data_IF_828797137213
#
_entry.id   IF_828797137213
#
_cell.length_a   1.000
_cell.length_b   1.000
_cell.length_c   1.000
_cell.angle_alpha   90.00
_cell.angle_beta   90.00
_cell.angle_gamma   90.00
#
_symmetry.space_group_name_H-M   'P 1'
#
loop_
_entity.id
_entity.type
_entity.pdbx_description
1 polymer ?
#
# COMPACT_ATOMS: atom_id res chain seq x y z
N UNK A 1 -50.08 55.02 53.08
CA UNK A 1 -49.78 54.89 51.16
C UNK A 1 -48.90 54.11 51.45
N UNK A 2 -49.64 52.47 50.43
CA UNK A 2 -48.96 51.11 50.72
C UNK A 2 -48.70 50.62 49.40
N UNK A 3 -47.87 50.99 48.64
CA UNK A 3 -47.35 50.74 47.31
C UNK A 3 -47.15 49.03 47.38
N UNK A 4 -47.73 48.26 46.74
CA UNK A 4 -48.01 46.43 46.68
C UNK A 4 -46.63 46.42 45.61
N UNK A 5 -45.31 45.78 45.46
CA UNK A 5 -44.92 45.94 43.96
C UNK A 5 -45.38 44.11 43.34
N UNK A 6 -45.36 43.98 42.34
CA UNK A 6 -46.09 43.07 41.91
C UNK A 6 -44.85 42.42 41.05
N UNK A 7 -44.19 41.27 41.70
CA UNK A 7 -43.26 40.48 41.03
C UNK A 7 -43.86 39.12 40.30
N UNK A 8 -44.45 38.99 38.66
CA UNK A 8 -44.51 38.45 38.11
C UNK A 8 -43.42 37.56 37.36
N UNK A 9 -43.44 35.93 38.21
CA UNK A 9 -43.02 34.70 37.86
C UNK A 9 -43.08 34.39 36.68
N UNK A 10 -41.91 34.54 35.99
CA UNK A 10 -42.26 34.28 34.19
C UNK A 10 -42.13 32.47 34.34
N UNK A 11 -42.81 31.88 34.51
CA UNK A 11 -42.46 30.04 34.22
C UNK A 11 -42.55 29.73 32.84
N UNK A 12 -41.19 29.56 32.27
CA UNK A 12 -41.06 29.20 31.29
C UNK A 12 -42.11 27.52 31.26
N UNK A 13 -42.89 28.09 30.41
CA UNK A 13 -44.04 26.18 30.01
C UNK A 13 -42.96 25.46 29.41
N UNK A 14 -43.28 24.40 30.51
CA UNK A 14 -42.56 22.82 30.42
C UNK A 14 -42.31 22.57 29.10
N UNK A 15 -42.90 22.74 28.02
CA UNK A 15 -43.14 22.06 26.30
C UNK A 15 -41.83 22.63 25.66
N UNK A 16 -41.40 24.25 26.35
CA UNK A 16 -40.47 24.76 25.53
C UNK A 16 -38.87 24.71 26.30
N UNK A 17 -38.89 23.69 27.70
CA UNK A 17 -37.73 23.41 28.06
C UNK A 17 -37.82 21.80 27.46
N UNK A 18 -38.76 21.12 27.47
CA UNK A 18 -38.91 19.68 26.58
C UNK A 18 -38.10 20.20 25.50
N UNK A 19 -38.24 20.88 24.15
CA UNK A 19 -38.09 21.44 22.95
C UNK A 19 -36.58 21.43 23.12
N UNK A 20 -36.01 22.42 24.28
CA UNK A 20 -34.60 22.58 23.93
C UNK A 20 -33.87 21.69 24.62
N UNK A 21 -34.27 20.59 25.53
CA UNK A 21 -33.38 19.74 26.59
C UNK A 21 -33.71 18.82 24.65
N UNK A 22 -34.14 18.34 23.70
CA UNK A 22 -34.46 17.65 23.16
C UNK A 22 -33.45 18.37 21.87
N UNK A 23 -33.44 19.15 21.57
CA UNK A 23 -32.49 20.17 20.22
C UNK A 23 -31.27 19.86 21.19
N UNK A 24 -30.76 19.99 22.06
CA UNK A 24 -29.44 19.55 23.03
C UNK A 24 -28.55 18.54 22.84
N UNK A 25 -29.65 17.58 22.91
CA UNK A 25 -29.25 16.19 22.56
C UNK A 25 -29.28 15.72 21.74
N UNK A 26 -29.68 16.20 20.34
CA UNK A 26 -29.53 16.06 19.15
C UNK A 26 -28.19 16.38 18.63
N UNK A 27 -28.03 17.65 19.18
CA UNK A 27 -26.33 18.69 18.88
C UNK A 27 -25.60 17.35 19.37
N UNK A 28 -25.63 16.65 20.42
CA UNK A 28 -24.65 16.29 21.17
C UNK A 28 -24.72 14.62 20.53
N UNK A 29 -24.99 14.20 19.71
CA UNK A 29 -25.55 13.18 19.32
C UNK A 29 -24.71 12.73 17.79
N UNK A 30 -24.59 14.09 17.15
CA UNK A 30 -23.71 14.54 15.86
C UNK A 30 -22.13 14.74 16.38
N UNK A 31 -21.69 14.68 17.86
CA UNK A 31 -20.22 14.76 17.54
C UNK A 31 -19.16 13.25 18.20
N UNK A 32 -20.38 12.51 18.40
CA UNK A 32 -19.55 10.71 18.43
C UNK A 32 -19.46 10.45 16.99
N UNK A 33 -19.51 10.84 16.11
CA UNK A 33 -19.31 9.46 14.89
C UNK A 33 -17.40 9.75 14.49
N UNK A 34 -16.65 10.91 15.21
CA UNK A 34 -15.36 10.87 15.23
C UNK A 34 -14.49 9.65 15.49
N UNK A 35 -15.20 8.78 15.58
CA UNK A 35 -14.21 7.77 15.80
C UNK A 35 -13.05 7.45 14.88
N UNK A 36 -11.66 7.45 15.43
CA UNK A 36 -10.45 6.97 15.15
C UNK A 36 -10.67 6.76 13.70
N UNK A 37 -10.69 7.80 13.07
CA UNK A 37 -9.34 7.98 11.38
C UNK A 37 -8.69 8.58 12.26
N UNK A 38 -7.85 7.22 12.41
CA UNK A 38 -5.70 7.74 12.72
C UNK A 38 -5.55 8.33 11.43
N UNK A 39 -5.15 10.01 11.34
CA UNK A 39 -4.57 10.59 10.46
C UNK A 39 -3.36 10.14 9.67
N UNK A 40 -4.05 9.84 8.35
CA UNK A 40 -3.07 10.22 7.50
C UNK A 40 -1.57 11.65 7.59
N UNK A 41 -1.28 11.69 7.86
CA UNK A 41 -0.43 12.83 7.75
C UNK A 41 0.82 12.99 6.04
N UNK A 42 0.58 13.71 5.36
CA UNK A 42 1.16 14.02 3.99
C UNK A 42 2.41 14.72 4.18
N UNK A 43 3.55 13.96 4.08
CA UNK A 43 4.61 14.36 4.53
C UNK A 43 6.05 14.60 2.85
N UNK A 44 5.04 13.95 1.71
CA UNK A 44 6.18 14.74 0.63
C UNK A 44 4.58 14.40 -0.32
N UNK A 45 4.93 15.77 -1.37
CA UNK A 45 3.94 15.96 -2.37
C UNK A 45 5.28 16.08 -3.84
N UNK A 46 5.25 15.08 -4.18
CA UNK A 46 6.89 15.47 -5.48
C UNK A 46 6.40 14.64 -7.20
N UNK A 47 6.43 15.40 -7.79
CA UNK A 47 6.58 14.55 -9.22
C UNK A 47 5.60 13.41 -9.20
N UNK A 48 4.32 13.96 -8.64
CA UNK A 48 3.09 13.15 -8.90
C UNK A 48 3.50 12.12 -7.72
N UNK A 49 4.14 12.06 -6.88
CA UNK A 49 4.30 11.01 -5.98
C UNK A 49 3.89 11.54 -4.65
N UNK A 50 2.70 11.08 -3.96
CA UNK A 50 2.84 11.33 -2.46
C UNK A 50 2.80 10.34 -1.47
N UNK A 51 3.32 11.05 -0.63
CA UNK A 51 3.90 10.32 0.42
C UNK A 51 3.05 10.65 1.99
N UNK A 52 2.44 9.50 2.44
CA UNK A 52 1.99 9.56 3.86
C UNK A 52 2.14 8.57 5.03
N UNK A 53 2.35 9.41 6.22
CA UNK A 53 2.74 8.75 7.32
C UNK A 53 1.56 8.89 8.36
N UNK A 54 1.61 7.93 9.34
CA UNK A 54 1.09 7.40 10.49
C UNK A 54 1.81 7.54 11.53
N UNK A 55 1.58 8.37 12.33
CA UNK A 55 2.11 8.44 13.91
C UNK A 55 1.22 7.29 14.94
N UNK A 56 2.13 6.47 15.24
CA UNK A 56 1.51 6.04 16.28
C UNK A 56 2.09 6.29 17.89
N UNK A 57 1.84 6.93 18.45
CA UNK A 57 2.55 7.17 19.82
C UNK A 57 2.86 5.94 20.84
N UNK A 58 4.18 6.06 21.02
CA UNK A 58 4.65 4.94 21.69
C UNK A 58 4.34 3.20 21.09
N UNK A 59 4.35 3.42 19.62
CA UNK A 59 4.42 2.09 19.16
C UNK A 59 5.98 2.12 18.31
N UNK A 60 6.08 0.87 18.33
CA UNK A 60 7.67 1.00 17.34
C UNK A 60 6.85 0.32 16.04
N UNK A 61 5.98 0.33 15.59
CA UNK A 61 5.18 0.45 14.50
C UNK A 61 5.39 1.15 13.62
N UNK A 62 6.15 1.74 12.28
CA UNK A 62 6.31 2.58 11.57
C UNK A 62 4.90 2.62 10.58
N UNK A 63 4.69 3.45 9.67
CA UNK A 63 3.45 3.15 8.95
C UNK A 63 3.90 4.27 8.01
N UNK A 64 3.80 3.62 6.70
CA UNK A 64 3.78 4.76 5.46
C UNK A 64 3.05 4.17 4.53
N UNK A 65 2.21 5.58 3.15
CA UNK A 65 1.61 4.71 2.29
C UNK A 65 2.17 5.51 1.16
N UNK A 66 2.70 5.59 -0.01
CA UNK A 66 2.97 6.23 -1.10
C UNK A 66 1.82 5.62 -2.42
N UNK A 67 1.94 7.00 -3.02
CA UNK A 67 0.36 7.00 -3.53
C UNK A 67 1.04 7.52 -5.11
N UNK A 68 1.17 7.05 -5.96
CA UNK A 68 1.23 7.63 -7.49
C UNK A 68 0.33 7.11 -8.91
N UNK A 69 -0.08 8.37 -9.80
CA UNK A 69 -0.48 7.96 -11.03
C UNK A 69 0.27 7.90 -12.07
N UNK A 70 0.17 7.24 -13.51
CA UNK A 70 1.13 7.23 -13.95
C UNK A 70 0.21 6.32 -15.66
N UNK A 71 0.83 6.49 -16.58
CA UNK A 71 0.02 5.50 -17.85
C UNK A 71 1.09 4.61 -18.10
N UNK A 72 0.54 3.53 -17.74
CA UNK A 72 0.21 2.03 -18.36
C UNK A 72 -0.06 1.52 -19.28
N UNK A 73 0.34 1.66 -20.33
CA UNK A 73 0.39 1.12 -21.96
C UNK A 73 0.53 -0.21 -22.25
N UNK A 74 0.90 -0.87 -21.83
CA UNK A 74 1.12 -2.51 -21.29
C UNK A 74 0.78 -3.28 -19.88
N UNK A 75 -0.05 -3.60 -19.55
CA UNK A 75 -0.86 -3.73 -18.30
C UNK A 75 0.68 -5.00 -17.88
N UNK A 76 0.79 -5.96 -18.40
CA UNK A 76 1.65 -6.75 -17.88
C UNK A 76 3.09 -6.62 -17.43
N UNK A 77 3.41 -5.21 -18.27
CA UNK A 77 4.98 -4.67 -17.74
C UNK A 77 5.05 -4.89 -16.41
N UNK A 78 4.02 -4.16 -15.56
CA UNK A 78 4.15 -4.77 -13.63
C UNK A 78 4.46 -5.62 -13.69
N UNK A 79 3.60 -6.81 -13.79
CA UNK A 79 3.81 -7.96 -13.65
C UNK A 79 5.15 -8.74 -14.34
N UNK A 80 5.66 -7.91 -15.05
CA UNK A 80 7.00 -8.52 -15.40
C UNK A 80 8.01 -8.07 -14.95
N UNK A 81 8.11 -6.65 -14.40
CA UNK A 81 8.66 -6.32 -13.37
C UNK A 81 8.86 -6.65 -11.60
N UNK A 82 7.74 -7.20 -11.36
CA UNK A 82 7.24 -7.82 -10.14
C UNK A 82 7.53 -9.45 -10.14
N UNK A 83 8.21 -9.96 -11.32
CA UNK A 83 8.77 -11.63 -11.26
C UNK A 83 9.75 -11.21 -11.79
N UNK A 84 10.54 -9.95 -12.04
CA UNK A 84 12.17 -9.79 -11.78
C UNK A 84 12.67 -10.02 -10.62
N UNK A 85 12.65 -10.74 -9.67
CA UNK A 85 13.81 -10.30 -8.61
C UNK A 85 14.98 -9.93 -8.23
N UNK A 86 15.63 -10.53 -9.43
CA UNK A 86 16.99 -10.25 -9.42
C UNK A 86 17.07 -8.38 -9.52
N UNK A 87 16.28 -7.92 -10.26
CA UNK A 87 15.98 -6.47 -10.74
C UNK A 87 15.51 -5.57 -9.54
N UNK A 88 14.96 -6.13 -8.46
CA UNK A 88 14.33 -5.49 -7.25
C UNK A 88 15.50 -4.46 -6.56
N UNK A 89 16.86 -4.14 -6.33
CA UNK A 89 17.46 -3.68 -6.03
C UNK A 89 17.53 -2.45 -6.68
N UNK A 90 17.52 -2.30 -7.95
CA UNK A 90 17.51 -1.47 -8.79
C UNK A 90 16.24 -0.47 -8.80
N UNK A 91 14.92 -0.80 -7.78
CA UNK A 91 13.86 0.24 -7.74
C UNK A 91 13.45 -0.04 -6.39
N UNK A 92 12.77 -1.03 -5.84
CA UNK A 92 12.72 -1.16 -4.40
C UNK A 92 13.98 -0.26 -3.18
N UNK A 93 13.74 0.70 -3.01
CA UNK A 93 14.54 1.40 -1.87
C UNK A 93 15.54 0.47 -0.85
N UNK A 94 16.52 0.58 -0.77
CA UNK A 94 17.58 -0.10 0.37
C UNK A 94 17.23 -1.60 0.52
N UNK A 95 16.58 -2.03 -0.87
CA UNK A 95 16.91 -3.88 -0.85
C UNK A 95 17.95 -3.74 -1.61
N UNK A 96 18.85 -4.89 -1.02
CA UNK A 96 20.07 -5.23 -1.78
C UNK A 96 19.84 -6.73 -2.35
N UNK A 97 18.65 -7.89 -2.07
CA UNK A 97 18.24 -8.81 -3.01
C UNK A 97 17.00 -9.53 -2.67
N UNK A 98 16.50 -9.61 -3.88
CA UNK A 98 14.96 -10.13 -3.47
C UNK A 98 15.16 -12.05 -3.83
N UNK A 99 14.54 -12.90 -3.58
CA UNK A 99 14.82 -13.94 -4.16
C UNK A 99 13.35 -14.91 -3.44
N UNK A 100 12.68 -15.63 -4.30
CA UNK A 100 11.59 -16.31 -3.78
C UNK A 100 12.33 -17.97 -3.63
N UNK A 101 11.82 -18.83 -2.48
CA UNK A 101 12.17 -19.82 -2.14
C UNK A 101 11.02 -20.82 -1.77
N UNK A 102 9.52 -20.28 -2.07
CA UNK A 102 8.69 -20.93 -2.18
C UNK A 102 7.27 -20.77 -2.74
N UNK A 103 6.77 -21.23 -3.72
CA UNK A 103 5.68 -21.03 -4.47
C UNK A 103 4.35 -22.12 -4.12
N UNK A 104 3.50 -21.56 -3.57
CA UNK A 104 2.17 -22.53 -3.90
C UNK A 104 0.87 -22.41 -5.26
N UNK A 105 1.60 -21.41 -5.72
CA UNK A 105 0.52 -21.30 -7.15
C UNK A 105 1.31 -19.25 -7.60
N UNK A 106 0.93 -19.28 -9.26
CA UNK A 106 1.28 -18.10 -9.35
C UNK A 106 1.08 -17.14 -8.63
N UNK A 107 -0.35 -16.64 -7.82
CA UNK A 107 -0.89 -15.66 -7.39
C UNK A 107 -0.14 -16.21 -5.34
N UNK A 108 0.63 -17.16 -5.20
CA UNK A 108 0.89 -17.25 -3.74
C UNK A 108 2.49 -17.79 -3.59
N UNK A 109 3.14 -16.59 -3.39
CA UNK A 109 4.93 -17.02 -3.54
C UNK A 109 5.75 -16.58 -1.90
N UNK A 110 6.38 -16.64 -1.87
CA UNK A 110 6.87 -16.84 -0.50
C UNK A 110 8.73 -16.26 -0.86
N UNK A 111 8.86 -14.67 -0.39
CA UNK A 111 9.83 -14.12 -0.50
C UNK A 111 11.00 -13.72 0.42
N UNK A 112 12.10 -13.45 0.10
CA UNK A 112 13.16 -13.50 1.22
C UNK A 112 13.72 -12.10 0.38
N UNK A 113 13.86 -10.93 1.37
CA UNK A 113 14.32 -9.54 0.90
C UNK A 113 15.59 -9.52 2.03
N UNK A 114 16.36 -9.12 1.15
CA UNK A 114 17.75 -8.36 2.10
C UNK A 114 17.44 -7.03 1.96
N UNK A 115 17.92 -5.94 2.94
CA UNK A 115 17.87 -5.12 2.84
C UNK A 115 19.52 -4.14 3.40
N UNK A 116 20.39 -3.54 2.41
CA UNK A 116 20.88 -2.49 3.05
C UNK A 116 21.21 -1.22 3.75
N UNK A 117 21.28 -0.92 4.73
CA UNK A 117 20.54 0.52 5.84
C UNK A 117 22.35 0.85 5.90
N UNK A 118 21.85 2.24 6.02
CA UNK A 118 22.84 2.97 6.27
C UNK A 118 23.93 3.30 7.76
N UNK A 119 24.84 2.87 7.31
CA UNK A 119 25.87 2.93 8.86
C UNK A 119 24.98 4.06 10.13
N UNK A 120 24.97 3.67 11.06
CA UNK A 120 25.67 2.37 11.70
C UNK A 120 24.61 1.16 12.06
N UNK A 121 23.54 1.13 10.91
CA UNK A 121 22.84 0.09 11.26
C UNK A 121 22.96 -1.29 10.40
N UNK A 122 22.78 -2.42 11.21
CA UNK A 122 23.04 -3.37 10.37
C UNK A 122 21.89 -3.79 9.60
N UNK A 123 22.19 -4.32 8.47
CA UNK A 123 21.45 -5.24 7.42
C UNK A 123 20.17 -5.85 8.45
N UNK A 124 19.28 -5.95 7.38
CA UNK A 124 17.78 -6.13 7.78
C UNK A 124 17.75 -7.52 6.84
N UNK A 125 16.80 -8.45 6.84
CA UNK A 125 16.16 -9.60 6.00
C UNK A 125 14.53 -9.52 6.60
N UNK A 126 13.43 -9.63 5.80
CA UNK A 126 12.25 -10.11 5.65
C UNK A 126 11.69 -11.39 4.85
N UNK A 127 11.32 -11.96 5.78
CA UNK A 127 10.74 -13.16 5.03
C UNK A 127 8.91 -13.19 4.93
N UNK A 128 8.23 -13.07 3.77
CA UNK A 128 7.16 -12.36 3.38
C UNK A 128 6.16 -13.39 2.40
N UNK A 129 5.34 -13.76 2.41
CA UNK A 129 4.49 -14.05 1.77
C UNK A 129 3.34 -13.18 0.73
N UNK A 130 3.70 -13.04 -0.49
CA UNK A 130 2.93 -12.41 -1.67
C UNK A 130 1.86 -12.95 -1.84
N UNK A 131 0.51 -12.51 -2.13
CA UNK A 131 -0.52 -12.99 -2.11
C UNK A 131 -1.43 -11.70 -3.19
N UNK A 132 -1.30 -12.68 -4.22
CA UNK A 132 -1.80 -11.85 -5.08
C UNK A 132 -3.94 -11.90 -5.50
N UNK A 133 -4.04 -10.88 -5.46
CA UNK A 133 -5.48 -10.96 -5.66
C UNK A 133 -6.53 -9.96 -6.46
N UNK A 134 -7.00 -10.41 -8.00
CA UNK A 134 -7.64 -9.31 -8.81
C UNK A 134 -9.00 -9.23 -8.18
N UNK A 135 -9.19 -8.10 -8.77
CA UNK A 135 -10.61 -7.72 -9.05
C UNK A 135 -11.56 -6.75 -10.20
N UNK A 136 -11.81 -7.77 -11.31
CA UNK A 136 -12.33 -7.16 -12.56
C UNK A 136 -13.89 -7.17 -13.27
N UNK A 137 -14.12 -5.94 -12.54
CA UNK A 137 -15.56 -5.41 -12.27
C UNK A 137 -15.65 -4.64 -13.44
N UNK A 138 -17.03 -4.56 -14.09
CA UNK A 138 -17.63 -3.43 -14.77
C UNK A 138 -16.82 -1.87 -14.01
N UNK A 139 -17.35 -1.82 -13.12
CA UNK A 139 -16.87 -1.20 -12.17
C UNK A 139 -15.39 -0.42 -11.84
N UNK A 140 -14.67 -1.76 -11.15
CA UNK A 140 -13.69 -1.90 -10.52
C UNK A 140 -12.71 -2.55 -11.30
N UNK A 141 -11.58 -2.18 -12.03
CA UNK A 141 -10.53 -3.09 -12.76
C UNK A 141 -9.03 -2.58 -11.46
N UNK A 142 -8.95 -3.62 -10.31
CA UNK A 142 -7.33 -3.47 -9.55
C UNK A 142 -6.99 -5.09 -9.49
N UNK A 143 -5.65 -4.74 -8.87
CA UNK A 143 -4.95 -5.27 -8.54
C UNK A 143 -4.54 -5.73 -7.25
N UNK A 144 -4.28 -6.44 -6.22
CA UNK A 144 -3.76 -6.15 -4.52
C UNK A 144 -3.06 -7.34 -4.46
N UNK A 145 -1.90 -6.82 -3.77
CA UNK A 145 -0.55 -7.64 -3.45
C UNK A 145 -0.46 -7.77 -1.70
N UNK A 146 -0.99 -8.51 -1.37
CA UNK A 146 -1.19 -8.57 0.08
C UNK A 146 0.46 -9.26 0.49
N UNK A 147 1.17 -8.25 1.31
CA UNK A 147 2.84 -8.82 1.96
C UNK A 147 2.10 -9.27 3.44
N UNK A 148 2.21 -10.21 3.87
CA UNK A 148 1.83 -11.17 5.11
C UNK A 148 3.72 -11.45 5.76
N UNK A 149 3.97 -11.19 6.86
CA UNK A 149 5.00 -11.40 7.63
C UNK A 149 5.52 -12.74 8.18
N UNK A 150 6.17 -13.74 7.41
CA UNK A 150 6.55 -15.24 8.02
C UNK A 150 7.88 -15.19 8.45
N UNK A 151 8.14 -14.41 9.29
CA UNK A 151 9.46 -15.14 9.82
C UNK A 151 10.18 -15.85 10.13
N UNK A 152 8.94 -17.15 10.75
CA UNK A 152 9.57 -18.43 10.88
C UNK A 152 9.61 -19.44 9.72
N UNK A 153 9.20 -18.86 8.31
CA UNK A 153 9.12 -19.70 7.42
C UNK A 153 10.45 -20.30 6.76
N UNK A 154 11.68 -19.43 7.19
CA UNK A 154 13.11 -19.78 6.65
C UNK A 154 14.01 -19.85 8.50
N UNK A 155 14.91 -20.25 8.54
CA UNK A 155 16.24 -20.73 9.73
C UNK A 155 16.57 -18.91 9.80
N UNK A 156 16.76 -18.47 11.22
CA UNK A 156 17.47 -17.36 11.50
C UNK A 156 18.84 -17.32 11.03
N UNK A 157 18.95 -15.94 10.20
CA UNK A 157 20.61 -15.69 9.57
C UNK A 157 20.90 -14.55 10.34
N UNK A 158 22.05 -15.37 10.68
CA UNK A 158 23.32 -14.13 11.86
C UNK A 158 23.54 -13.09 11.28
N UNK A 159 23.65 -12.60 9.89
CA UNK A 159 24.16 -11.80 9.46
C UNK A 159 23.30 -10.56 9.19
N UNK A 160 21.99 -11.21 9.47
CA UNK A 160 20.76 -10.14 9.54
C UNK A 160 20.19 -9.72 10.60
N UNK A 161 19.87 -8.67 11.07
CA UNK A 161 18.53 -8.71 11.90
C UNK A 161 17.34 -8.91 11.01
N UNK A 162 16.75 -9.81 11.27
CA UNK A 162 15.12 -9.99 10.87
C UNK A 162 13.98 -9.43 11.46
N UNK A 163 13.39 -8.35 10.55
CA UNK A 163 11.95 -7.77 11.05
C UNK A 163 11.28 -8.32 11.70
N UNK A 164 10.64 -8.49 13.02
CA UNK A 164 10.00 -9.08 14.05
C UNK A 164 8.66 -8.83 13.38
N UNK A 165 8.38 -7.39 12.54
CA UNK A 165 6.65 -7.29 12.09
C UNK A 165 7.20 -6.26 10.72
N UNK A 166 6.88 -7.34 9.78
CA UNK A 166 6.57 -6.19 8.60
C UNK A 166 5.18 -6.86 7.24
N UNK A 167 4.39 -6.41 7.56
CA UNK A 167 2.93 -6.25 6.52
C UNK A 167 2.80 -5.17 5.64
N UNK A 168 2.15 -5.74 4.46
CA UNK A 168 1.98 -4.39 3.39
C UNK A 168 1.38 -4.94 2.07
N UNK A 169 0.98 -3.42 1.40
CA UNK A 169 0.32 -3.75 0.00
C UNK A 169 0.76 -2.80 -0.76
N UNK A 170 0.44 -3.94 -1.60
CA UNK A 170 0.89 -3.11 -3.41
C UNK A 170 -0.65 -3.19 -4.08
N UNK A 171 -1.14 -1.96 -4.43
CA UNK A 171 -2.31 -1.81 -4.90
C UNK A 171 -2.47 -1.38 -6.56
N UNK A 172 -2.60 -1.58 -7.07
CA UNK A 172 -2.72 -1.28 -8.70
C UNK A 172 -4.32 -1.25 -9.31
N UNK A 173 -4.76 0.40 -9.78
CA UNK A 173 -6.16 0.31 -10.02
C UNK A 173 -5.83 1.18 -11.08
N UNK A 174 -7.06 0.67 -12.21
CA UNK A 174 -7.37 1.34 -13.57
C UNK A 174 -8.28 2.69 -13.28
N UNK A 175 -7.78 3.74 -14.03
CA UNK A 175 -8.22 5.02 -13.93
C UNK A 175 -9.01 5.29 -14.91
N UNK A 176 -8.90 3.84 -15.97
CA UNK A 176 -9.48 4.71 -17.67
C UNK A 176 -8.16 5.43 -18.35
N UNK A 177 -8.26 5.60 -19.90
CA UNK A 177 -7.32 5.72 -20.74
C UNK A 177 -5.78 5.73 -20.70
N UNK A 178 -5.87 4.61 -19.89
CA UNK A 178 -4.28 3.93 -19.87
C UNK A 178 -3.62 4.66 -17.92
N UNK A 179 -4.53 5.18 -17.37
CA UNK A 179 -3.88 5.66 -16.69
C UNK A 179 -4.18 4.63 -15.23
N UNK A 180 -3.01 4.32 -14.32
CA UNK A 180 -2.94 3.32 -13.67
C UNK A 180 -2.75 4.39 -12.28
N UNK A 181 -3.79 4.31 -11.01
CA UNK A 181 -3.24 4.49 -9.34
C UNK A 181 -2.33 3.36 -8.72
N UNK A 182 -1.12 3.62 -8.69
CA UNK A 182 -0.73 2.65 -7.56
C UNK A 182 -0.68 3.24 -6.17
N UNK A 183 -0.71 2.14 -5.09
CA UNK A 183 -0.82 2.34 -3.93
C UNK A 183 0.34 1.26 -3.10
N UNK A 184 1.20 1.79 -2.65
CA UNK A 184 2.29 1.20 -2.02
C UNK A 184 2.01 1.75 -0.68
N UNK A 185 1.72 0.45 0.87
CA UNK A 185 1.28 0.73 1.86
C UNK A 185 2.22 -0.58 2.86
N UNK A 186 3.15 0.06 3.77
CA UNK A 186 3.81 -0.92 4.38
C UNK A 186 3.87 -0.15 5.96
N UNK A 187 3.73 -1.69 6.85
CA UNK A 187 3.40 -1.34 8.31
C UNK A 187 4.41 -2.30 8.71
N UNK A 188 5.70 -1.71 9.14
CA UNK A 188 6.85 -2.12 9.90
C UNK A 188 7.55 -2.24 11.34
N UNK A 189 8.14 -3.25 12.00
CA UNK A 189 8.92 -2.89 13.03
C UNK A 189 10.36 -2.82 12.60
N UNK A 190 11.31 -1.95 12.52
CA UNK A 190 12.42 -2.41 12.20
C UNK A 190 13.61 -2.82 13.01
N UNK A 191 12.51 -3.40 14.35
CA UNK A 191 13.56 -4.26 15.32
C UNK A 191 14.91 -3.22 15.67
N UNK A 192 15.46 -3.76 16.85
CA UNK A 192 16.38 -2.55 17.47
C UNK A 192 16.25 -1.26 17.88
N UNK A 193 17.30 -0.66 18.11
CA UNK A 193 17.38 1.19 17.83
C UNK A 193 17.34 1.27 16.74
N UNK A 194 16.38 2.15 15.90
CA UNK A 194 16.74 3.24 15.09
C UNK A 194 16.62 4.73 15.23
N UNK A 195 17.61 5.48 15.09
CA UNK A 195 17.97 6.72 15.38
C UNK A 195 16.67 7.65 14.24
N UNK A 196 16.33 8.78 15.00
CA UNK A 196 15.09 9.21 14.37
C UNK A 196 15.46 9.85 13.09
N UNK A 197 16.18 10.27 12.64
CA UNK A 197 17.06 10.84 11.27
C UNK A 197 16.82 9.44 10.27
N UNK A 198 17.47 8.02 10.43
CA UNK A 198 16.83 7.35 9.65
C UNK A 198 15.52 6.84 9.60
N UNK A 199 15.03 6.46 10.78
CA UNK A 199 13.19 6.57 10.72
C UNK A 199 12.53 7.03 9.89
N UNK A 200 13.30 8.46 9.26
CA UNK A 200 12.58 9.82 8.47
C UNK A 200 12.97 9.46 7.45
N UNK A 201 14.03 9.26 6.61
CA UNK A 201 14.75 8.11 5.68
C UNK A 201 13.89 7.02 5.11
N UNK A 202 13.79 5.95 5.99
CA UNK A 202 13.12 5.17 5.71
C UNK A 202 11.16 5.15 5.17
N UNK A 203 10.86 6.17 6.39
CA UNK A 203 9.19 6.59 5.94
C UNK A 203 8.95 7.55 4.53
N UNK A 204 9.94 8.85 4.56
CA UNK A 204 9.38 9.69 3.73
C UNK A 204 10.28 9.16 2.35
N UNK A 205 11.50 9.12 2.29
CA UNK A 205 12.28 8.93 1.59
C UNK A 205 12.09 7.48 0.61
N UNK A 206 12.37 6.56 1.29
CA UNK A 206 12.20 5.17 0.62
C UNK A 206 10.99 4.71 -0.10
N UNK A 207 9.65 4.76 0.29
CA UNK A 207 8.38 4.69 -0.60
C UNK A 207 8.61 6.11 -2.04
N UNK A 208 9.09 7.10 -1.77
CA UNK A 208 9.07 8.28 -2.75
C UNK A 208 10.08 7.68 -3.64
N UNK A 209 11.38 7.26 -3.61
CA UNK A 209 12.28 6.62 -4.85
C UNK A 209 11.81 5.45 -5.27
N UNK A 210 11.46 4.26 -4.17
CA UNK A 210 10.80 3.01 -4.74
C UNK A 210 9.73 3.35 -6.04
N UNK A 211 8.87 4.27 -5.34
CA UNK A 211 7.67 4.76 -6.57
C UNK A 211 8.26 5.20 -8.03
N UNK A 212 9.06 6.17 -7.98
CA UNK A 212 9.62 6.83 -8.84
C UNK A 212 10.45 5.75 -9.70
N UNK A 213 11.13 4.64 -8.92
CA UNK A 213 12.46 4.31 -10.04
C UNK A 213 11.74 3.13 -10.57
N UNK A 214 10.32 2.48 -9.87
CA UNK A 214 9.24 1.58 -10.23
C UNK A 214 8.65 2.16 -11.55
N UNK A 215 8.12 3.39 -11.83
CA UNK A 215 7.73 4.07 -12.76
C UNK A 215 8.49 3.91 -14.12
N UNK A 216 10.13 4.73 -13.83
CA UNK A 216 11.26 4.26 -14.81
C UNK A 216 11.71 2.85 -15.34
N UNK A 217 11.06 1.75 -14.31
CA UNK A 217 11.61 0.31 -15.06
C UNK A 217 10.43 -0.14 -15.77
N UNK A 218 9.51 0.20 -15.18
CA UNK A 218 7.94 -0.16 -15.99
C UNK A 218 8.10 -0.07 -17.52
N UNK A 219 8.85 1.55 -17.77
CA UNK A 219 8.63 1.47 -19.20
C UNK A 219 10.00 0.96 -20.36
N UNK A 220 10.76 0.00 -19.79
CA UNK A 220 11.50 -0.35 -20.28
C UNK A 220 11.24 -1.65 -21.23
N UNK A 221 12.61 -1.67 -22.09
CA UNK A 221 11.76 -2.46 -23.56
C UNK A 221 12.10 -3.93 -22.62
N UNK A 222 12.68 -4.57 -21.28
CA UNK A 222 12.64 -5.88 -21.00
C UNK A 222 11.29 -6.13 -20.52
N UNK A 223 10.49 -5.28 -20.34
CA UNK A 223 9.51 -5.47 -19.20
C UNK A 223 8.22 -5.29 -20.20
N UNK A 224 8.43 -5.06 -21.52
CA UNK A 224 7.12 -4.99 -22.34
C UNK A 224 6.91 -5.86 -23.04
N UNK A 225 5.58 -6.33 -23.45
CA UNK A 225 5.04 -7.54 -24.70
C UNK A 225 5.19 -8.61 -23.63
N UNK A 226 4.89 -8.67 -22.51
CA UNK A 226 4.87 -9.97 -21.79
C UNK A 226 3.45 -10.05 -21.82
N UNK A 227 2.68 -11.37 -21.20
CA UNK A 227 1.64 -12.03 -21.08
C UNK A 227 1.84 -13.30 -19.99
N UNK A 228 0.85 -13.29 -18.96
CA UNK A 228 0.69 -13.93 -17.77
C UNK A 228 -0.82 -14.61 -17.76
N UNK A 229 -0.90 -15.96 -18.80
CA UNK A 229 -2.29 -16.52 -18.37
C UNK A 229 -3.06 -16.64 -17.06
N UNK A 230 -2.55 -16.18 -15.75
CA UNK A 230 -2.94 -16.07 -14.63
C UNK A 230 -3.57 -15.16 -14.03
N UNK A 231 -3.10 -14.64 -14.89
CA UNK A 231 -3.72 -12.87 -14.36
C UNK A 231 -4.81 -12.65 -15.53
N UNK A 232 -5.59 -12.10 -14.76
CA UNK A 232 -7.20 -11.46 -15.95
C UNK A 232 -7.04 -10.11 -15.85
N UNK A 233 -6.53 -9.49 -16.89
CA UNK A 233 -6.08 -7.82 -16.67
C UNK A 233 -7.29 -6.90 -17.58
N UNK A 234 -8.11 -7.65 -18.31
CA UNK A 234 -8.63 -6.95 -19.51
C UNK A 234 -10.19 -7.10 -18.64
N UNK A 235 -10.38 -8.05 -18.41
CA UNK A 235 -12.16 -7.57 -17.44
C UNK A 235 -13.01 -8.17 -18.48
N UNK A 236 -14.35 -8.54 -18.10
CA UNK A 236 -15.20 -8.97 -18.64
C UNK A 236 -15.70 -7.97 -20.36
N UNK A 237 -15.31 -8.10 -21.15
CA UNK A 237 -15.66 -7.48 -22.36
C UNK A 237 -14.36 -6.88 -23.38
N UNK A 238 -13.46 -7.15 -23.07
CA UNK A 238 -12.40 -6.90 -24.12
C UNK A 238 -11.65 -8.37 -25.08
N UNK A 239 -11.60 -7.95 -26.44
CA UNK A 239 -11.03 -8.84 -26.86
C UNK A 239 -9.96 -9.11 -26.37
N UNK A 240 -9.64 -10.86 -26.59
CA UNK A 240 -8.19 -11.17 -26.17
C UNK A 240 -7.03 -10.96 -27.19
N UNK A 241 -7.10 -9.48 -27.65
CA UNK A 241 -6.16 -9.61 -28.39
C UNK A 241 -4.62 -9.61 -28.31
N UNK A 242 -4.16 -10.41 -27.45
CA UNK A 242 -2.74 -11.33 -27.40
C UNK A 242 -2.29 -12.53 -27.71
N UNK A 243 -3.49 -13.10 -27.13
CA UNK A 243 -3.79 -14.68 -27.34
C UNK A 243 -2.55 -15.18 -28.82
N UNK A 244 -3.04 -14.22 -29.89
CA UNK A 244 -2.47 -14.50 -31.08
C UNK A 244 -0.89 -14.66 -31.33
N UNK A 245 -0.21 -14.01 -30.26
CA UNK A 245 1.34 -14.33 -30.50
C UNK A 245 1.91 -15.02 -29.13
N UNK A 246 1.69 -15.58 -28.44
CA UNK A 246 1.90 -16.37 -27.42
C UNK A 246 2.16 -18.08 -28.77
N UNK A 247 1.09 -18.34 -29.55
CA UNK A 247 1.57 -19.88 -30.14
C UNK A 247 2.30 -20.05 -31.17
N UNK A 248 2.70 -18.42 -31.59
CA UNK A 248 4.24 -18.60 -32.39
C UNK A 248 5.38 -18.71 -31.99
N UNK A 249 5.45 -18.77 -30.56
CA UNK A 249 6.61 -19.14 -30.57
C UNK A 249 6.96 -20.32 -29.41
N UNK A 250 6.57 -21.01 -29.13
CA UNK A 250 6.13 -22.28 -28.87
C UNK A 250 6.27 -23.82 -29.84
N UNK A 251 6.38 -23.05 -30.62
CA UNK A 251 6.67 -24.58 -32.18
C UNK A 251 8.09 -23.97 -32.47
N UNK A 252 9.05 -23.40 -31.99
CA UNK A 252 10.17 -23.67 -32.64
C UNK A 252 11.29 -24.24 -31.91
N UNK A 253 10.96 -24.63 -30.65
CA UNK A 253 12.22 -25.34 -29.37
C UNK A 253 11.66 -26.69 -29.55
N UNK A 254 11.14 -27.54 -30.39
CA UNK A 254 10.83 -29.04 -30.01
C UNK A 254 11.54 -29.89 -31.68
N UNK A 255 12.24 -28.91 -32.19
CA UNK A 255 13.07 -29.87 -32.90
C UNK A 255 14.80 -29.19 -33.14
N UNK A 256 15.81 -29.58 -32.28
CA UNK A 256 16.95 -30.07 -32.23
C UNK A 256 17.82 -30.91 -30.92
#
# INVERSE_FOLDING_TARGET
MTIIANQGSHLVPMERLLGIILSLLLVFACSSLSANQQDWELVSDRNDIQVYMKHRDESRLKTFRGVTRFTLKDEYALAALLNDYPSYPKWLHFVDSAEEFDRRGPLDRSLRFTTQLPWPLADREAVLQALVKQTMTADEQSVMIDLVNRPDALPPNNDYIRFPEMTGKLGFRRLGNDQVEMTYELILDPGGYIPAWIANILLRDAPYFTLERLRRMISKPEYQNHYYDYLDLHGPGRPQAAASLGDSQNHQNVTK
#
